data_IF_843030693497
#
_entry.id   IF_843030693497
#
_cell.length_a   1.000
_cell.length_b   1.000
_cell.length_c   1.000
_cell.angle_alpha   90.00
_cell.angle_beta   90.00
_cell.angle_gamma   90.00
#
_symmetry.space_group_name_H-M   'P 1'
#
loop_
_entity.id
_entity.type
_entity.pdbx_description
1 polymer ?
#
# COMPACT_ATOMS: atom_id res chain seq x y z
N UNK A 1 3.12 -4.99 -55.56
CA UNK A 1 1.94 -6.00 -55.18
C UNK A 1 2.63 -7.13 -54.35
N UNK A 2 2.60 -7.06 -53.04
CA UNK A 2 2.18 -8.20 -51.96
C UNK A 2 2.18 -7.81 -50.95
N UNK A 3 0.84 -8.34 -50.33
CA UNK A 3 0.11 -7.78 -49.17
C UNK A 3 0.22 -9.21 -48.22
N UNK A 4 0.86 -8.27 -47.04
CA UNK A 4 0.77 -9.24 -45.89
C UNK A 4 -0.50 -8.81 -44.83
N UNK A 5 -1.27 -9.85 -45.12
CA UNK A 5 -2.68 -10.04 -44.39
C UNK A 5 -1.93 -10.50 -42.70
N UNK A 6 -2.63 -9.59 -42.15
CA UNK A 6 -2.45 -10.29 -40.41
C UNK A 6 -4.42 -11.11 -40.23
N UNK A 7 -2.86 -12.04 -38.86
CA UNK A 7 -4.11 -13.01 -38.63
C UNK A 7 -5.37 -12.54 -38.10
N UNK A 8 -6.41 -12.96 -38.36
CA UNK A 8 -7.58 -12.80 -37.79
C UNK A 8 -8.31 -13.83 -36.67
N UNK A 9 -7.97 -13.20 -35.56
CA UNK A 9 -8.29 -14.29 -34.02
C UNK A 9 -10.06 -13.86 -34.03
N UNK A 10 -10.54 -15.36 -34.49
CA UNK A 10 -11.80 -15.81 -34.23
C UNK A 10 -12.10 -15.81 -32.93
N UNK A 11 -12.97 -14.62 -31.97
CA UNK A 11 -13.31 -15.13 -30.55
C UNK A 11 -14.26 -16.34 -30.82
N UNK A 12 -14.04 -17.65 -31.02
CA UNK A 12 -14.83 -18.92 -30.80
C UNK A 12 -15.99 -18.58 -29.18
N UNK A 13 -17.30 -18.38 -29.43
CA UNK A 13 -18.35 -18.36 -28.73
C UNK A 13 -18.43 -19.38 -27.78
N UNK A 14 -18.58 -19.35 -26.34
CA UNK A 14 -18.96 -20.80 -25.70
C UNK A 14 -20.12 -20.82 -25.45
N UNK A 15 -20.62 -21.84 -26.49
CA UNK A 15 -22.42 -22.52 -25.99
C UNK A 15 -22.30 -23.33 -24.89
N UNK A 16 -22.85 -22.46 -23.96
CA UNK A 16 -22.87 -23.26 -22.02
C UNK A 16 -24.76 -23.45 -22.42
N UNK A 17 -24.57 -25.23 -23.33
CA UNK A 17 -25.83 -25.95 -22.80
C UNK A 17 -26.28 -26.02 -21.50
N UNK A 18 -27.34 -25.71 -20.53
CA UNK A 18 -28.07 -25.59 -19.64
C UNK A 18 -29.03 -26.51 -19.67
N UNK A 19 -28.80 -28.03 -19.09
CA UNK A 19 -29.67 -28.87 -18.98
C UNK A 19 -30.03 -29.10 -17.49
N UNK A 20 -31.21 -28.36 -17.16
CA UNK A 20 -32.09 -28.69 -15.49
C UNK A 20 -33.03 -29.53 -15.90
N UNK A 21 -32.52 -30.77 -15.11
CA UNK A 21 -33.16 -31.40 -14.55
C UNK A 21 -33.40 -31.61 -12.89
N UNK A 22 -34.66 -31.00 -12.77
CA UNK A 22 -34.95 -30.80 -11.22
C UNK A 22 -35.02 -32.44 -10.36
N UNK A 23 -34.04 -32.32 -9.58
CA UNK A 23 -35.01 -33.08 -8.54
C UNK A 23 -33.98 -33.32 -7.43
N UNK A 24 -34.82 -33.11 -6.16
CA UNK A 24 -34.20 -32.33 -4.85
C UNK A 24 -33.84 -33.64 -3.84
N UNK A 25 -32.37 -33.91 -3.77
CA UNK A 25 -31.81 -34.70 -2.95
C UNK A 25 -30.63 -34.75 -2.87
N UNK A 26 -29.74 -34.10 -1.86
CA UNK A 26 -28.21 -34.27 -1.44
C UNK A 26 -27.37 -34.54 -2.64
N UNK A 27 -26.72 -33.75 -3.03
CA UNK A 27 -25.23 -34.10 -3.89
C UNK A 27 -24.57 -32.80 -3.47
N UNK A 28 -23.56 -33.22 -3.16
CA UNK A 28 -22.11 -32.31 -3.18
C UNK A 28 -21.71 -32.09 -4.72
N UNK A 29 -21.83 -30.95 -5.52
CA UNK A 29 -21.40 -31.10 -7.16
C UNK A 29 -19.67 -30.49 -6.30
N UNK A 30 -19.12 -31.58 -6.83
CA UNK A 30 -17.84 -31.49 -6.74
C UNK A 30 -17.58 -31.06 -8.20
N UNK A 31 -17.49 -30.21 -8.88
CA UNK A 31 -16.63 -29.77 -10.29
C UNK A 31 -15.45 -30.18 -10.24
N UNK A 32 -15.85 -31.41 -11.20
CA UNK A 32 -14.37 -32.37 -11.50
C UNK A 32 -13.61 -31.56 -12.71
N UNK A 33 -13.13 -30.42 -12.33
CA UNK A 33 -12.01 -29.69 -13.78
C UNK A 33 -11.57 -31.25 -14.13
N UNK A 34 -11.39 -30.90 -15.27
CA UNK A 34 -10.67 -32.62 -16.25
C UNK A 34 -9.50 -32.13 -16.14
N UNK A 35 -8.21 -33.17 -15.58
CA UNK A 35 -7.14 -32.90 -16.45
C UNK A 35 -6.81 -32.20 -17.05
N UNK A 36 -7.32 -32.36 -18.50
CA UNK A 36 -6.74 -31.75 -19.65
C UNK A 36 -7.12 -30.16 -19.58
N UNK A 37 -8.05 -29.97 -18.93
CA UNK A 37 -8.28 -27.97 -18.73
C UNK A 37 -7.19 -27.59 -17.96
N UNK A 38 -6.93 -28.73 -16.92
CA UNK A 38 -5.99 -27.96 -15.83
C UNK A 38 -4.53 -27.95 -16.48
N UNK A 39 -4.15 -28.46 -17.46
CA UNK A 39 -2.98 -28.76 -17.97
C UNK A 39 -2.98 -27.59 -19.05
N UNK A 40 -4.25 -26.96 -20.13
CA UNK A 40 -3.97 -26.27 -20.91
C UNK A 40 -4.22 -25.03 -20.05
N UNK A 41 -4.80 -25.02 -18.96
CA UNK A 41 -4.80 -23.54 -17.87
C UNK A 41 -3.13 -22.97 -18.09
N UNK A 42 -2.55 -23.98 -17.26
CA UNK A 42 -1.16 -24.08 -17.15
C UNK A 42 -0.07 -24.23 -17.91
N UNK A 43 -0.63 -24.51 -19.08
CA UNK A 43 0.34 -24.15 -20.52
C UNK A 43 -0.10 -22.37 -21.46
N UNK A 44 -1.59 -22.20 -20.77
CA UNK A 44 -1.67 -20.60 -21.19
C UNK A 44 -0.96 -19.97 -20.00
N UNK A 45 -1.16 -19.96 -19.06
CA UNK A 45 -0.42 -18.98 -17.80
C UNK A 45 1.33 -19.86 -18.05
N UNK A 46 1.53 -20.59 -18.57
CA UNK A 46 3.59 -20.71 -18.99
C UNK A 46 3.51 -19.51 -20.03
N UNK A 47 2.64 -20.08 -21.54
CA UNK A 47 2.54 -18.57 -22.37
C UNK A 47 2.71 -17.41 -21.71
N UNK A 48 1.56 -16.92 -21.00
CA UNK A 48 1.32 -15.47 -20.39
C UNK A 48 2.90 -15.07 -19.71
N UNK A 49 3.37 -16.29 -18.79
CA UNK A 49 4.12 -15.64 -18.32
C UNK A 49 5.49 -15.61 -18.96
N UNK A 50 5.59 -16.42 -20.05
CA UNK A 50 6.98 -16.61 -20.78
C UNK A 50 6.26 -14.95 -21.85
N UNK A 51 5.53 -14.78 -22.31
CA UNK A 51 5.36 -13.56 -22.59
C UNK A 51 5.86 -12.26 -22.46
N UNK A 52 5.31 -12.02 -20.81
CA UNK A 52 5.58 -11.27 -19.53
C UNK A 52 7.31 -11.33 -19.38
N UNK A 53 7.81 -12.53 -19.48
CA UNK A 53 9.48 -12.87 -19.24
C UNK A 53 10.19 -12.31 -20.41
N UNK A 54 9.05 -12.85 -22.00
CA UNK A 54 9.96 -12.34 -23.05
C UNK A 54 9.87 -10.91 -23.57
N UNK A 55 9.51 -9.93 -22.65
CA UNK A 55 9.52 -8.58 -23.08
C UNK A 55 10.30 -7.90 -22.33
N UNK A 56 11.48 -8.66 -21.08
CA UNK A 56 12.97 -8.61 -20.88
C UNK A 56 13.86 -9.36 -21.49
N UNK A 57 13.67 -9.92 -22.32
CA UNK A 57 14.89 -10.54 -22.91
C UNK A 57 15.30 -10.53 -24.20
N UNK A 58 14.24 -9.87 -25.22
CA UNK A 58 14.48 -9.43 -26.44
C UNK A 58 14.94 -7.68 -26.15
N UNK A 59 16.15 -7.76 -25.65
CA UNK A 59 17.41 -6.69 -26.23
C UNK A 59 17.63 -6.85 -27.23
N UNK A 60 17.37 -5.48 -28.31
CA UNK A 60 18.12 -5.15 -29.49
C UNK A 60 18.97 -4.84 -28.64
N UNK A 61 20.52 -5.15 -29.98
CA UNK A 61 21.69 -4.35 -29.10
C UNK A 61 21.35 -2.91 -29.05
N UNK A 62 21.32 -2.08 -28.51
CA UNK A 62 20.92 -1.04 -27.56
C UNK A 62 21.88 -0.28 -27.92
N UNK A 63 21.11 0.95 -29.06
CA UNK A 63 22.21 1.76 -29.28
C UNK A 63 22.72 3.00 -28.50
N UNK A 64 23.71 2.96 -28.75
CA UNK A 64 24.56 4.02 -27.53
C UNK A 64 23.61 5.34 -26.69
N UNK A 65 23.06 4.63 -25.55
CA UNK A 65 21.69 5.75 -25.45
C UNK A 65 22.33 7.35 -24.70
N UNK A 66 21.63 7.72 -25.02
CA UNK A 66 22.25 9.54 -24.72
C UNK A 66 22.07 9.89 -23.25
N UNK A 67 22.29 10.59 -22.27
CA UNK A 67 22.65 11.11 -21.14
C UNK A 67 21.34 11.55 -20.34
N UNK A 68 20.75 11.82 -21.46
CA UNK A 68 19.45 12.77 -20.96
C UNK A 68 18.09 11.64 -21.19
N UNK A 69 18.40 10.73 -21.61
CA UNK A 69 17.23 9.45 -22.25
C UNK A 69 17.30 8.73 -20.82
N UNK A 70 18.95 8.56 -20.58
CA UNK A 70 19.35 7.41 -19.87
C UNK A 70 19.00 7.71 -18.28
N UNK A 71 19.54 9.63 -18.01
CA UNK A 71 18.36 10.29 -16.77
C UNK A 71 17.15 10.07 -16.86
N UNK A 72 16.19 10.15 -17.61
CA UNK A 72 14.92 9.95 -17.62
C UNK A 72 14.28 8.95 -17.47
N UNK A 73 14.98 7.53 -17.62
CA UNK A 73 15.07 5.80 -17.82
C UNK A 73 14.94 6.05 -15.95
N UNK A 74 16.62 6.51 -15.52
CA UNK A 74 16.50 6.44 -14.14
C UNK A 74 15.74 6.83 -13.10
N UNK A 75 15.22 8.49 -13.50
CA UNK A 75 14.14 9.16 -12.63
C UNK A 75 13.07 8.01 -12.59
N UNK A 76 12.23 7.67 -13.52
CA UNK A 76 11.38 6.97 -13.73
C UNK A 76 11.37 5.58 -13.12
N UNK A 77 12.69 4.54 -13.49
CA UNK A 77 12.64 3.15 -12.71
C UNK A 77 12.75 3.51 -11.07
N UNK A 78 13.21 4.11 -10.89
CA UNK A 78 13.64 4.60 -9.22
C UNK A 78 12.60 4.91 -8.44
N UNK A 79 11.77 6.15 -8.73
CA UNK A 79 10.46 6.69 -8.74
C UNK A 79 9.23 5.99 -8.79
N UNK A 80 9.16 4.81 -9.24
CA UNK A 80 8.33 3.72 -9.58
C UNK A 80 8.41 2.45 -8.84
N UNK A 81 9.50 2.22 -7.72
CA UNK A 81 9.68 1.32 -6.89
C UNK A 81 10.38 2.11 -5.70
N UNK A 82 9.50 2.61 -5.13
CA UNK A 82 10.34 3.13 -3.54
C UNK A 82 11.06 1.89 -2.89
N UNK A 83 11.77 2.49 -2.08
CA UNK A 83 12.81 1.21 -1.04
C UNK A 83 13.06 0.42 -1.51
N UNK A 84 12.94 0.09 -3.12
CA UNK A 84 13.63 -0.76 -3.35
C UNK A 84 15.48 -0.32 -3.98
N UNK A 85 15.77 -1.57 -3.74
CA UNK A 85 17.24 -1.40 -4.20
C UNK A 85 18.34 -1.97 -5.36
N UNK A 86 18.28 -0.98 -6.13
CA UNK A 86 18.85 -1.62 -7.61
C UNK A 86 20.47 -1.45 -7.60
N UNK A 87 21.08 -2.48 -8.16
CA UNK A 87 22.41 -2.84 -8.76
C UNK A 87 23.33 -1.84 -9.37
N UNK A 88 24.36 -1.16 -9.30
CA UNK A 88 25.34 -0.24 -10.31
C UNK A 88 24.84 -1.50 -11.31
N UNK A 89 25.13 -3.06 -11.54
CA UNK A 89 25.09 -3.75 -12.76
C UNK A 89 23.91 -3.47 -13.18
N UNK A 90 22.86 -3.93 -12.51
CA UNK A 90 21.83 -3.55 -12.90
C UNK A 90 21.58 -2.77 -14.04
N UNK A 91 21.81 -1.48 -14.17
CA UNK A 91 21.61 -0.33 -14.62
C UNK A 91 22.60 -0.49 -15.87
N UNK A 92 24.01 -0.95 -15.12
CA UNK A 92 25.07 -1.33 -16.57
C UNK A 92 24.61 -1.98 -17.26
N UNK A 93 23.72 -2.86 -17.24
CA UNK A 93 23.30 -4.03 -18.24
C UNK A 93 22.25 -3.68 -18.87
N UNK A 94 21.64 -2.54 -18.00
CA UNK A 94 20.51 -2.25 -19.01
C UNK A 94 20.52 -0.84 -20.14
N UNK A 95 21.82 -0.43 -19.84
CA UNK A 95 22.02 0.65 -20.93
C UNK A 95 23.35 1.48 -21.18
N UNK A 96 23.69 -0.52 -20.85
CA UNK A 96 25.31 -0.55 -22.29
C UNK A 96 26.01 0.33 -21.74
N UNK A 97 25.97 0.77 -20.09
CA UNK A 97 27.16 2.15 -19.64
C UNK A 97 27.87 1.79 -18.89
N UNK A 98 29.18 2.22 -18.36
CA UNK A 98 30.14 2.21 -17.35
C UNK A 98 29.37 2.66 -16.23
N UNK A 99 30.09 1.88 -15.06
CA UNK A 99 29.73 2.31 -13.54
C UNK A 99 30.07 3.66 -13.11
N UNK A 100 31.11 3.96 -13.57
CA UNK A 100 31.24 5.18 -12.97
C UNK A 100 30.57 6.44 -13.75
N UNK A 101 29.95 6.24 -14.84
CA UNK A 101 29.28 6.99 -15.85
C UNK A 101 27.52 6.87 -15.30
N UNK A 102 27.62 5.92 -14.57
CA UNK A 102 25.69 5.64 -13.89
C UNK A 102 26.19 6.09 -12.53
N UNK A 103 27.32 6.22 -11.88
CA UNK A 103 27.74 6.39 -10.48
C UNK A 103 27.39 8.51 -10.64
N UNK A 104 28.03 9.00 -11.37
CA UNK A 104 27.91 10.22 -12.15
C UNK A 104 26.31 10.73 -12.52
N UNK A 105 25.78 9.70 -13.30
CA UNK A 105 24.12 10.34 -13.36
C UNK A 105 23.56 9.95 -11.74
N UNK A 106 23.51 9.16 -10.90
CA UNK A 106 22.94 8.97 -10.20
C UNK A 106 23.42 9.97 -8.86
N UNK A 107 24.57 10.84 -8.89
CA UNK A 107 25.09 11.86 -8.19
C UNK A 107 24.53 13.13 -8.61
N UNK A 108 24.20 13.22 -9.65
CA UNK A 108 23.54 14.48 -10.44
C UNK A 108 22.18 14.25 -10.45
N UNK A 109 21.51 13.60 -10.20
CA UNK A 109 19.78 13.11 -9.69
C UNK A 109 19.80 13.38 -8.39
N UNK A 110 20.58 12.81 -7.87
CA UNK A 110 20.41 13.38 -6.29
C UNK A 110 20.52 14.66 -6.33
N UNK A 111 21.43 15.21 -6.22
CA UNK A 111 21.64 16.59 -6.56
C UNK A 111 20.26 17.34 -7.14
N UNK A 112 19.37 16.93 -8.02
CA UNK A 112 17.89 17.37 -8.59
C UNK A 112 17.25 17.15 -7.43
N UNK A 113 17.41 16.00 -6.72
CA UNK A 113 16.04 15.44 -5.79
C UNK A 113 15.86 16.53 -4.57
N UNK A 114 17.25 16.47 -4.50
CA UNK A 114 17.72 17.57 -3.57
C UNK A 114 17.25 19.14 -3.48
N UNK A 115 17.26 19.31 -4.63
CA UNK A 115 16.68 20.79 -5.11
C UNK A 115 15.55 20.64 -4.97
N UNK A 116 14.83 20.20 -5.70
CA UNK A 116 13.65 20.17 -5.91
C UNK A 116 12.58 19.49 -5.19
N UNK A 117 13.13 19.08 -3.70
CA UNK A 117 12.50 18.58 -2.89
C UNK A 117 11.60 17.06 -3.07
N UNK A 118 12.31 16.28 -4.35
CA UNK A 118 11.77 15.26 -4.58
C UNK A 118 11.27 13.63 -4.37
N UNK A 119 12.02 13.94 -3.00
CA UNK A 119 12.72 12.86 -2.46
C UNK A 119 14.24 12.52 -1.95
N UNK A 120 14.43 11.79 -1.50
CA UNK A 120 15.89 11.01 -1.45
C UNK A 120 16.44 9.86 -2.30
N UNK A 121 17.78 9.86 -2.99
CA UNK A 121 18.51 8.85 -3.30
C UNK A 121 19.58 8.42 -2.69
N UNK A 122 19.38 7.31 -2.35
CA UNK A 122 20.81 6.51 -1.08
C UNK A 122 21.06 5.74 -1.57
N UNK A 123 22.66 5.77 -1.20
CA UNK A 123 23.77 4.83 -1.51
C UNK A 123 23.39 3.79 -0.40
N UNK A 124 23.47 2.35 -0.92
CA UNK A 124 23.12 1.57 0.43
C UNK A 124 24.39 0.61 -0.42
N UNK A 125 25.64 0.49 0.90
CA UNK A 125 27.00 -0.18 0.61
C UNK A 125 26.39 -1.59 0.98
N UNK A 126 27.82 -2.33 0.60
CA UNK A 126 27.60 -4.08 0.56
C UNK A 126 27.80 -4.63 -0.40
N UNK A 127 27.33 -6.38 -0.65
CA UNK A 127 27.39 -7.03 -1.35
C UNK A 127 26.19 -7.25 -2.47
N UNK A 128 25.43 -6.85 -1.60
CA UNK A 128 23.77 -6.39 -2.48
C UNK A 128 24.17 -4.89 -2.42
N UNK A 129 24.61 -4.12 -2.45
CA UNK A 129 24.76 -2.94 -2.31
C UNK A 129 24.17 -2.03 -3.91
N UNK A 130 23.91 -0.49 -4.02
CA UNK A 130 23.33 -0.19 -4.68
C UNK A 130 22.71 1.30 -4.60
N UNK A 131 21.74 1.81 -5.34
CA UNK A 131 20.67 2.61 -5.43
C UNK A 131 19.33 2.95 -4.80
N UNK A 132 18.90 3.59 -3.95
CA UNK A 132 17.45 3.13 -3.30
C UNK A 132 17.03 4.76 -3.38
N UNK A 133 15.76 4.78 -4.31
CA UNK A 133 14.90 5.86 -3.80
C UNK A 133 13.81 5.72 -2.41
N UNK A 134 13.59 7.05 -2.02
CA UNK A 134 13.13 6.88 -0.79
C UNK A 134 12.13 8.00 -1.14
N UNK A 135 10.75 7.85 -0.76
CA UNK A 135 9.58 9.27 -1.38
C UNK A 135 9.87 10.10 0.64
N UNK A 136 10.03 11.05 0.16
CA UNK A 136 9.95 11.82 1.50
C UNK A 136 9.95 13.80 1.00
N UNK A 137 9.03 13.51 2.30
CA UNK A 137 8.48 15.32 2.21
C UNK A 137 8.94 16.27 3.39
N UNK A 138 9.54 17.22 2.86
CA UNK A 138 10.59 17.94 4.05
C UNK A 138 9.11 18.21 5.01
N UNK A 139 9.93 18.70 6.24
CA UNK A 139 8.78 18.60 7.21
C UNK A 139 7.77 20.34 6.97
N UNK A 140 8.41 21.48 6.44
CA UNK A 140 7.56 22.38 6.13
C UNK A 140 6.57 22.31 5.17
N UNK A 141 6.95 21.61 4.22
CA UNK A 141 6.28 21.00 3.02
C UNK A 141 5.16 20.23 3.89
N UNK A 142 5.53 19.35 4.78
CA UNK A 142 4.36 18.50 5.33
C UNK A 142 2.85 19.36 6.13
N UNK A 143 3.70 20.02 7.41
CA UNK A 143 3.13 20.94 8.26
C UNK A 143 2.57 21.89 7.22
N UNK A 144 2.85 22.56 6.25
CA UNK A 144 1.89 23.07 5.11
C UNK A 144 0.77 22.47 4.69
N UNK A 145 1.14 21.54 4.00
CA UNK A 145 -0.16 20.69 3.39
C UNK A 145 -1.37 20.07 4.57
N UNK A 146 -0.47 19.50 5.42
CA UNK A 146 -1.81 19.24 6.53
C UNK A 146 -2.65 20.40 7.31
N UNK A 147 -1.21 21.64 7.10
CA UNK A 147 -2.33 23.05 7.66
C UNK A 147 -3.52 23.04 6.82
N UNK A 148 -2.94 23.13 5.52
CA UNK A 148 -4.40 23.37 4.70
C UNK A 148 -5.76 22.65 4.67
N UNK A 149 -5.10 21.10 5.06
CA UNK A 149 -6.28 20.28 4.74
C UNK A 149 -6.96 20.38 6.55
N UNK A 150 -6.40 20.79 7.41
CA UNK A 150 -7.00 20.81 8.53
C UNK A 150 -8.16 21.74 8.19
N UNK A 151 -7.69 23.23 7.72
CA UNK A 151 -8.74 24.03 7.71
C UNK A 151 -10.35 23.86 6.78
N UNK A 152 -9.87 23.22 5.18
CA UNK A 152 -10.84 22.56 4.95
C UNK A 152 -11.54 21.51 5.51
N UNK A 153 -11.12 20.78 6.31
CA UNK A 153 -11.71 19.49 7.01
C UNK A 153 -12.85 20.25 8.74
N UNK A 154 -12.20 21.35 8.77
CA UNK A 154 -12.51 22.28 10.18
C UNK A 154 -14.07 23.00 9.92
N UNK A 155 -14.62 22.66 8.67
CA UNK A 155 -15.69 22.78 8.27
C UNK A 155 -17.35 21.95 9.31
N UNK A 156 -17.71 23.06 9.77
CA UNK A 156 -18.92 22.56 10.46
C UNK A 156 -19.66 21.32 10.00
N UNK A 157 -20.08 21.46 8.25
CA UNK A 157 -20.84 20.64 7.72
C UNK A 157 -20.64 19.32 7.45
N UNK A 158 -19.18 19.19 7.95
CA UNK A 158 -18.29 17.93 8.12
C UNK A 158 -18.70 17.33 8.99
N UNK A 159 -19.28 17.39 10.43
CA UNK A 159 -19.61 16.87 11.55
C UNK A 159 -20.89 15.91 11.18
N UNK A 160 -20.75 14.70 11.40
CA UNK A 160 -21.85 13.69 11.75
C UNK A 160 -22.51 13.47 12.69
N UNK A 161 -23.29 13.43 13.11
CA UNK A 161 -24.41 12.65 14.53
C UNK A 161 -23.08 11.76 15.03
N UNK A 162 -23.18 12.25 16.34
CA UNK A 162 -22.43 10.89 17.39
C UNK A 162 -20.53 11.41 17.16
N UNK A 163 -20.18 12.86 16.38
CA UNK A 163 -18.71 13.87 16.77
C UNK A 163 -18.09 12.23 15.94
N UNK A 164 -18.49 12.01 14.36
CA UNK A 164 -17.72 11.67 13.41
C UNK A 164 -17.84 13.03 12.33
N UNK A 165 -16.70 12.35 12.14
CA UNK A 165 -15.89 13.57 10.68
C UNK A 165 -15.98 12.89 9.40
N UNK A 166 -16.57 13.68 8.40
CA UNK A 166 -16.75 13.17 7.45
C UNK A 166 -15.40 13.21 6.64
N UNK A 167 -14.68 12.10 6.13
CA UNK A 167 -13.08 11.84 5.82
C UNK A 167 -13.66 11.44 4.03
N UNK A 168 -14.28 10.84 4.37
CA UNK A 168 -14.64 9.66 3.06
C UNK A 168 -14.15 10.72 1.11
N UNK A 169 -14.75 11.56 1.10
CA UNK A 169 -14.08 12.13 0.00
C UNK A 169 -12.36 12.79 -0.24
N UNK A 170 -12.21 13.13 0.86
CA UNK A 170 -10.70 13.29 1.03
C UNK A 170 -9.61 12.08 1.16
N UNK A 171 -9.97 10.90 1.94
CA UNK A 171 -9.54 9.65 1.89
C UNK A 171 -9.49 8.62 0.21
N UNK A 172 -10.37 9.36 -0.81
CA UNK A 172 -10.70 8.87 -1.80
C UNK A 172 -9.52 10.20 -3.04
N UNK A 173 -9.46 10.96 -2.70
CA UNK A 173 -8.25 11.56 -3.05
C UNK A 173 -6.91 11.32 -3.30
N UNK A 174 -6.24 10.20 -5.07
CA UNK A 174 -5.28 9.94 -4.70
C UNK A 174 -4.14 11.07 -4.24
N UNK A 175 -4.00 12.50 -4.58
CA UNK A 175 -2.65 12.86 -4.11
C UNK A 175 -3.03 13.01 -2.61
N UNK A 176 -4.18 13.12 -2.22
CA UNK A 176 -3.87 14.06 -0.93
C UNK A 176 -2.89 12.71 -0.21
N UNK A 177 -4.05 11.50 -0.58
CA UNK A 177 -3.75 10.06 0.29
C UNK A 177 -2.13 9.33 0.21
N UNK A 178 -1.73 9.73 -1.08
CA UNK A 178 0.04 9.50 -1.23
C UNK A 178 0.42 10.93 -0.63
N UNK A 179 0.57 11.91 -0.37
CA UNK A 179 1.28 12.93 0.48
C UNK A 179 1.05 11.90 1.76
N UNK A 180 -0.04 11.55 2.42
CA UNK A 180 -0.29 11.33 4.21
C UNK A 180 0.65 9.83 3.80
N UNK A 181 0.22 8.91 3.11
CA UNK A 181 1.37 7.81 2.81
C UNK A 181 3.04 8.20 2.70
N UNK A 182 3.36 9.48 2.29
CA UNK A 182 4.82 9.80 2.05
C UNK A 182 4.97 10.30 3.48
N UNK A 183 4.52 10.81 3.79
CA UNK A 183 4.55 11.61 5.94
C UNK A 183 4.85 10.45 7.01
N UNK A 184 3.75 9.27 6.57
CA UNK A 184 4.01 7.79 7.44
C UNK A 184 5.22 7.57 6.54
N UNK A 185 5.06 7.05 5.60
CA UNK A 185 6.34 6.29 5.64
C UNK A 185 7.52 6.66 6.22
N UNK A 186 7.91 8.75 5.66
CA UNK A 186 8.95 9.06 6.51
C UNK A 186 9.43 8.77 7.53
N UNK A 187 8.01 8.43 9.05
CA UNK A 187 8.38 8.33 10.29
C UNK A 187 8.72 6.82 10.56
N UNK A 188 8.58 6.18 9.75
CA UNK A 188 8.79 4.80 10.00
C UNK A 188 9.72 3.71 8.97
N UNK A 189 10.69 4.32 8.07
CA UNK A 189 11.76 4.12 7.44
C UNK A 189 12.30 3.38 8.27
N UNK A 190 12.98 3.78 9.45
CA UNK A 190 14.21 3.11 9.94
C UNK A 190 13.43 1.84 10.96
N UNK A 191 12.52 1.90 11.14
CA UNK A 191 11.16 0.82 11.72
C UNK A 191 11.15 -0.56 10.88
N UNK A 192 11.53 -0.41 9.50
CA UNK A 192 11.89 -1.22 8.44
C UNK A 192 10.93 -2.35 9.01
N UNK A 193 9.18 -1.91 8.34
CA UNK A 193 8.36 -2.86 8.41
C UNK A 193 8.29 -3.53 7.08
N UNK A 194 7.88 -4.89 7.50
CA UNK A 194 7.74 -6.05 6.66
C UNK A 194 6.78 -5.78 5.46
N UNK A 195 5.18 -5.46 6.63
CA UNK A 195 3.92 -5.22 5.71
C UNK A 195 3.46 -3.83 6.11
N UNK A 196 2.18 -3.64 5.71
CA UNK A 196 1.57 -2.36 6.36
C UNK A 196 0.62 -2.86 6.79
N UNK A 197 -0.63 -2.93 7.87
CA UNK A 197 -1.71 -3.50 8.34
C UNK A 197 -2.86 -2.69 8.46
N UNK A 198 -3.80 -2.69 8.43
CA UNK A 198 -5.24 -2.18 8.10
C UNK A 198 -6.29 -2.55 8.59
N UNK A 199 -7.44 -2.29 9.10
CA UNK A 199 -8.72 -3.15 9.15
C UNK A 199 -9.66 -2.22 7.80
N UNK A 200 -10.10 -3.15 7.37
CA UNK A 200 -11.46 -2.68 6.54
C UNK A 200 -12.28 -2.09 7.13
N UNK A 201 -12.70 -0.71 6.60
CA UNK A 201 -12.96 -0.29 4.89
C UNK A 201 -11.69 0.89 4.97
N UNK A 202 -12.01 1.96 5.48
CA UNK A 202 -11.79 3.86 5.31
C UNK A 202 -9.99 4.24 5.31
N UNK A 203 -9.68 2.96 6.32
CA UNK A 203 -8.05 3.20 6.25
C UNK A 203 -7.44 2.67 5.06
N UNK A 204 -8.11 1.89 4.15
CA UNK A 204 -7.30 1.07 3.07
C UNK A 204 -6.21 1.98 2.58
N UNK A 205 -7.11 3.09 1.82
CA UNK A 205 -6.41 4.47 0.41
C UNK A 205 -5.32 4.87 1.25
N UNK A 206 -5.13 5.24 2.82
CA UNK A 206 -4.08 6.05 3.15
C UNK A 206 -2.72 4.75 3.51
N UNK A 207 -3.12 3.75 4.65
CA UNK A 207 -2.14 2.62 4.44
C UNK A 207 -1.67 1.82 3.16
N UNK A 208 -2.61 2.11 2.10
CA UNK A 208 -1.52 1.01 0.51
C UNK A 208 -0.95 2.46 0.21
N UNK A 209 -0.60 3.82 0.88
CA UNK A 209 -0.32 4.44 0.10
C UNK A 209 1.56 5.19 0.72
N UNK A 210 0.98 4.63 2.42
CA UNK A 210 2.18 4.06 3.20
C UNK A 210 2.75 2.82 3.08
N UNK A 211 1.96 1.81 2.48
CA UNK A 211 2.80 0.18 2.17
C UNK A 211 3.76 0.83 0.63
N UNK A 212 3.10 1.36 -0.24
CA UNK A 212 3.95 1.89 -1.45
C UNK A 212 5.00 2.88 -1.09
N UNK A 213 4.71 3.76 -0.63
CA UNK A 213 6.19 4.27 0.08
C UNK A 213 6.90 3.87 0.91
N UNK A 214 6.79 2.69 1.95
CA UNK A 214 7.75 1.93 2.11
C UNK A 214 8.03 0.57 1.22
N UNK A 215 7.75 0.39 0.39
CA UNK A 215 7.93 -0.20 -0.57
C UNK A 215 7.42 -2.01 -0.22
N UNK A 216 6.86 -1.89 0.64
CA UNK A 216 6.19 -3.33 1.03
C UNK A 216 4.71 -3.98 0.72
N UNK A 217 3.96 -4.64 1.49
CA UNK A 217 2.79 -5.44 0.28
C UNK A 217 2.25 -4.72 1.53
N UNK A 218 0.40 -4.56 1.41
CA UNK A 218 -0.75 -4.08 2.47
C UNK A 218 -1.21 -5.21 2.82
N UNK A 219 -0.97 -5.47 4.27
CA UNK A 219 -2.47 -6.64 4.39
C UNK A 219 -3.95 -6.21 5.12
N UNK A 220 -5.00 -6.63 5.01
CA UNK A 220 -6.19 -6.11 5.59
C UNK A 220 -6.82 -7.15 6.28
N UNK A 221 -7.24 -6.64 7.64
CA UNK A 221 -7.95 -7.62 8.66
C UNK A 221 -9.32 -6.90 8.11
N UNK A 222 -10.26 -8.09 8.32
CA UNK A 222 -11.47 -7.82 8.34
C UNK A 222 -12.41 -8.12 9.23
N UNK A 223 -13.65 -7.28 9.06
CA UNK A 223 -14.66 -7.91 10.09
C UNK A 223 -15.16 -9.35 10.49
N UNK A 224 -14.61 -9.94 9.03
CA UNK A 224 -15.51 -11.16 8.70
C UNK A 224 -14.57 -12.41 7.83
N UNK A 225 -14.73 -13.36 8.36
CA UNK A 225 -13.37 -14.47 7.42
C UNK A 225 -14.58 -14.76 6.36
N UNK A 226 -13.76 -14.52 5.09
CA UNK A 226 -14.37 -15.09 3.36
C UNK A 226 -13.80 -16.91 3.71
N UNK A 227 -14.85 -17.45 2.71
CA UNK A 227 -14.62 -18.98 2.46
C UNK A 227 -13.54 -18.97 1.83
N UNK A 228 -13.25 -17.75 1.17
CA UNK A 228 -11.98 -18.37 -0.23
C UNK A 228 -10.65 -17.77 0.08
N UNK A 229 -10.79 -17.45 1.47
CA UNK A 229 -9.36 -16.88 2.07
C UNK A 229 -8.78 -17.88 2.96
N UNK A 230 -9.81 -18.51 2.95
CA UNK A 230 -8.81 -20.55 3.29
C UNK A 230 -9.48 -20.12 4.97
N UNK A 231 -8.19 -20.98 5.92
CA UNK A 231 -8.31 -20.64 7.60
C UNK A 231 -7.92 -19.21 8.15
N UNK A 232 -8.97 -19.04 8.70
CA UNK A 232 -8.39 -17.54 9.34
C UNK A 232 -8.10 -17.89 10.55
N UNK A 233 -7.51 -16.51 11.09
CA UNK A 233 -7.30 -16.35 12.71
C UNK A 233 -8.88 -15.54 13.09
N UNK A 234 -9.34 -15.65 14.08
CA UNK A 234 -10.74 -14.57 14.55
C UNK A 234 -10.07 -14.22 15.72
N UNK A 235 -10.41 -12.80 16.16
CA UNK A 235 -10.30 -12.50 17.62
C UNK A 235 -11.78 -11.15 17.39
N UNK A 236 -12.21 -11.24 19.11
CA UNK A 236 -13.29 -10.60 19.51
C UNK A 236 -12.88 -9.16 20.16
N UNK A 237 -12.52 -8.27 19.92
CA UNK A 237 -12.14 -6.41 20.68
C UNK A 237 -13.44 -5.82 20.56
N UNK A 238 -13.44 -5.19 21.76
CA UNK A 238 -14.27 -3.75 21.79
C UNK A 238 -13.57 -2.69 20.95
N UNK A 239 -14.92 -2.38 20.20
CA UNK A 239 -14.73 -1.20 19.50
C UNK A 239 -15.28 -0.11 19.86
N UNK A 240 -13.63 0.70 20.44
CA UNK A 240 -13.90 2.35 20.55
C UNK A 240 -14.47 3.31 20.57
N UNK A 241 -15.80 2.99 19.75
CA UNK A 241 -16.91 4.04 18.99
C UNK A 241 -18.39 3.45 19.65
N UNK A 242 -17.80 2.34 19.84
CA UNK A 242 -19.79 1.87 19.92
C UNK A 242 -19.66 0.89 21.16
N UNK A 243 -18.52 0.58 21.86
CA UNK A 243 -18.39 0.04 23.10
C UNK A 243 -18.90 -1.36 22.58
N UNK A 244 -19.48 -1.68 22.00
CA UNK A 244 -19.78 -3.52 21.08
C UNK A 244 -18.52 -4.25 21.32
N UNK A 245 -18.67 -5.46 21.16
CA UNK A 245 -18.20 -6.09 20.83
C UNK A 245 -17.90 -6.70 19.17
N UNK A 246 -16.67 -6.13 18.58
CA UNK A 246 -16.71 -6.61 17.23
C UNK A 246 -15.82 -7.44 17.03
N UNK A 247 -15.41 -8.54 15.58
CA UNK A 247 -14.70 -9.78 15.26
C UNK A 247 -13.54 -9.21 14.29
N UNK A 248 -12.54 -9.26 14.50
CA UNK A 248 -11.76 -9.53 13.51
C UNK A 248 -11.05 -10.49 12.66
N UNK A 249 -10.78 -10.82 11.41
CA UNK A 249 -10.39 -11.55 10.90
C UNK A 249 -9.01 -11.36 10.31
N UNK A 250 -8.01 -12.35 10.04
CA UNK A 250 -7.04 -12.65 8.79
C UNK A 250 -6.69 -13.82 8.95
N UNK A 251 -6.51 -14.03 7.37
CA UNK A 251 -5.88 -15.65 6.89
C UNK A 251 -4.44 -15.71 7.62
N UNK A 252 -4.70 -17.43 8.00
CA UNK A 252 -3.37 -17.58 8.19
C UNK A 252 -1.89 -17.60 7.18
N UNK A 253 -2.03 -17.33 5.65
CA UNK A 253 -1.41 -17.49 4.87
C UNK A 253 -1.02 -15.60 4.76
N UNK A 254 -1.81 -14.92 5.30
CA UNK A 254 -1.17 -13.79 5.00
C UNK A 254 -0.38 -13.09 5.20
N UNK A 255 0.07 -13.21 6.79
CA UNK A 255 1.67 -12.79 7.21
C UNK A 255 2.24 -14.14 7.68
N UNK A 256 3.47 -14.02 8.04
CA UNK A 256 4.38 -14.79 8.54
C UNK A 256 5.03 -15.11 10.02
N UNK A 257 5.21 -15.62 10.88
CA UNK A 257 5.80 -15.97 12.14
C UNK A 257 7.12 -14.78 12.17
N UNK A 258 7.72 -13.97 12.79
CA UNK A 258 8.59 -12.79 13.01
C UNK A 258 8.60 -11.93 12.07
N UNK A 259 7.41 -11.60 11.42
CA UNK A 259 7.46 -10.20 10.05
C UNK A 259 7.43 -9.18 11.44
N UNK A 260 7.36 -8.27 10.82
CA UNK A 260 7.22 -6.89 11.14
C UNK A 260 5.96 -6.01 10.88
N UNK A 261 5.30 -5.60 11.53
CA UNK A 261 3.96 -4.95 10.79
C UNK A 261 3.99 -3.35 11.46
N UNK A 262 3.66 -2.64 10.25
CA UNK A 262 3.24 -1.10 10.66
C UNK A 262 1.85 -1.25 10.41
N UNK A 263 1.25 -0.71 11.73
CA UNK A 263 -0.44 -0.77 11.60
C UNK A 263 -0.83 1.20 10.89
N UNK A 264 -1.42 0.68 10.33
CA UNK A 264 -2.05 2.17 9.90
C UNK A 264 -3.72 2.37 9.22
N UNK A 265 -4.33 3.22 10.00
CA UNK A 265 -5.74 3.68 9.99
C UNK A 265 -6.43 5.00 9.77
N UNK A 266 -7.27 5.18 9.69
CA UNK A 266 -7.89 6.55 9.03
C UNK A 266 -8.45 7.44 10.83
N UNK A 267 -8.98 6.55 11.90
CA UNK A 267 -9.41 7.38 12.34
C UNK A 267 -8.54 6.94 13.62
N UNK A 268 -8.34 7.59 15.03
CA UNK A 268 -8.17 7.03 16.35
C UNK A 268 -8.60 7.68 17.39
N UNK A 269 -9.85 7.27 17.88
CA UNK A 269 -10.68 7.25 18.59
C UNK A 269 -9.80 7.08 20.56
N UNK A 270 -10.69 6.42 21.31
CA UNK A 270 -10.31 5.01 22.08
C UNK A 270 -9.01 4.44 21.91
N UNK A 271 -8.63 3.60 20.90
CA UNK A 271 -7.53 2.63 20.63
C UNK A 271 -7.97 1.37 20.64
N UNK A 272 -9.84 1.06 20.57
CA UNK A 272 -10.25 -0.08 20.86
C UNK A 272 -9.72 -1.53 19.32
N UNK A 273 -9.66 -0.63 17.69
CA UNK A 273 -9.58 -0.87 16.41
C UNK A 273 -7.87 -1.51 16.82
N UNK A 274 -7.19 -0.79 17.31
CA UNK A 274 -6.08 -0.36 17.25
C UNK A 274 -5.40 -2.09 17.82
N UNK A 275 -6.05 -1.76 19.22
CA UNK A 275 -5.85 -2.36 20.48
C UNK A 275 -5.90 -4.00 19.45
N UNK A 276 -7.04 -3.88 19.09
CA UNK A 276 -7.62 -5.52 18.55
C UNK A 276 -6.60 -5.64 17.40
N UNK A 277 -6.04 -5.03 16.49
CA UNK A 277 -5.19 -5.10 15.74
C UNK A 277 -3.65 -5.96 15.72
N UNK A 278 -3.11 -4.64 17.47
CA UNK A 278 -1.37 -5.58 17.87
C UNK A 278 -2.75 -6.47 18.59
N UNK A 279 -3.01 -7.02 18.95
CA UNK A 279 -3.80 -8.72 19.70
C UNK A 279 -3.60 -9.45 18.84
N UNK A 280 -4.31 -9.69 17.31
CA UNK A 280 -4.31 -10.18 16.05
C UNK A 280 -2.89 -10.19 15.63
N UNK A 281 -2.42 -9.26 16.05
CA UNK A 281 -0.32 -9.65 15.12
C UNK A 281 0.18 -10.19 16.08
N UNK A 282 -0.05 -10.31 17.52
CA UNK A 282 0.45 -11.10 18.39
C UNK A 282 -0.07 -12.86 18.14
N UNK A 283 -1.14 -13.23 17.47
CA UNK A 283 -1.56 -14.52 17.60
C UNK A 283 -1.30 -15.45 16.02
N UNK A 284 -0.17 -14.22 15.68
CA UNK A 284 0.69 -14.44 14.64
C UNK A 284 1.88 -14.50 14.81
N UNK A 285 2.00 -14.23 16.36
CA UNK A 285 3.92 -13.67 16.59
C UNK A 285 4.39 -12.89 15.82
N UNK A 286 3.74 -12.01 15.38
CA UNK A 286 4.03 -10.78 14.32
C UNK A 286 4.47 -9.39 15.51
N UNK A 287 5.34 -8.80 15.34
CA UNK A 287 6.24 -7.76 15.74
C UNK A 287 5.04 -6.27 15.90
N UNK A 288 4.37 -5.59 16.12
CA UNK A 288 4.07 -4.25 15.86
C UNK A 288 5.44 -3.46 15.99
N UNK A 289 5.58 -2.73 14.98
CA UNK A 289 6.95 -1.44 14.99
C UNK A 289 6.06 -0.29 14.85
N UNK A 290 5.06 -0.23 14.85
CA UNK A 290 4.63 0.75 14.90
C UNK A 290 3.01 1.42 14.59
N UNK A 291 2.73 2.38 14.82
CA UNK A 291 1.23 2.97 14.63
C UNK A 291 0.34 4.34 14.08
N UNK A 292 0.40 4.44 12.62
CA UNK A 292 0.13 5.58 12.40
C UNK A 292 -1.34 5.52 11.95
N UNK A 293 -2.07 6.77 12.28
CA UNK A 293 -3.46 7.33 11.72
C UNK A 293 -3.63 8.31 11.19
N UNK A 294 -4.32 8.95 10.01
CA UNK A 294 -4.30 9.68 9.53
C UNK A 294 -5.09 10.99 10.48
N UNK A 295 -5.71 10.88 11.25
CA UNK A 295 -6.54 11.48 12.29
C UNK A 295 -6.75 10.82 14.22
N UNK A 296 -6.64 11.34 15.23
CA UNK A 296 -6.73 10.92 15.99
C UNK A 296 -7.49 12.30 16.77
N UNK A 297 -9.02 11.79 17.43
CA UNK A 297 -9.08 12.70 18.56
C UNK A 297 -8.56 12.66 19.70
N UNK A 298 -8.43 14.18 20.36
CA UNK A 298 -7.44 14.94 21.11
C UNK A 298 -8.35 13.67 22.50
N UNK A 299 -9.88 13.39 22.42
CA UNK A 299 -10.09 12.80 24.10
C UNK A 299 -10.56 11.35 23.62
N UNK A 300 -10.47 10.66 24.20
CA UNK A 300 -10.31 10.46 25.65
C UNK A 300 -8.56 10.42 25.65
N UNK A 301 -7.51 11.12 26.60
CA UNK A 301 -6.58 11.47 26.39
C UNK A 301 -5.68 10.76 26.70
N UNK A 302 -6.63 9.23 27.43
CA UNK A 302 -5.69 8.10 28.01
C UNK A 302 -6.35 7.35 27.02
N UNK A 303 -5.81 6.54 26.09
CA UNK A 303 -5.85 5.70 24.90
C UNK A 303 -5.45 4.24 25.30
N UNK A 304 -6.23 3.14 24.60
CA UNK A 304 -6.04 1.98 25.07
C UNK A 304 -4.57 1.04 24.45
N UNK A 305 -3.75 2.20 23.98
CA UNK A 305 -2.46 2.60 23.31
C UNK A 305 -1.77 3.38 23.44
N UNK A 306 -0.43 2.75 23.29
CA UNK A 306 0.76 3.87 23.39
C UNK A 306 1.45 4.08 22.16
N UNK A 307 2.35 4.71 22.00
CA UNK A 307 3.44 5.45 21.41
C UNK A 307 2.80 5.96 19.65
N UNK A 308 1.08 5.80 19.07
CA UNK A 308 1.11 6.20 17.75
C UNK A 308 1.53 7.57 17.73
N UNK A 309 1.42 7.43 16.11
CA UNK A 309 1.54 9.00 15.44
C UNK A 309 -0.27 8.95 14.77
N UNK A 310 -0.20 10.31 14.92
CA UNK A 310 -1.57 10.66 14.01
C UNK A 310 -0.98 12.11 13.35
N UNK A 311 -1.43 12.12 11.97
CA UNK A 311 -1.22 13.38 10.92
C UNK A 311 -1.71 14.40 11.77
N UNK A 312 -3.39 14.58 11.84
CA UNK A 312 -3.31 15.27 12.50
C UNK A 312 -4.47 15.16 13.75
N UNK A 313 -5.15 16.36 14.47
CA UNK A 313 -5.23 15.97 16.00
C UNK A 313 -6.89 16.59 16.33
N UNK A 314 -7.69 16.02 16.19
CA UNK A 314 -9.90 16.53 16.31
C UNK A 314 -9.65 16.74 17.46
N UNK A 315 -9.71 17.85 18.18
CA UNK A 315 -10.78 18.92 19.07
C UNK A 315 -11.89 18.44 19.46
N UNK A 316 -12.82 18.08 20.03
CA UNK A 316 -13.67 18.58 19.88
C UNK A 316 -14.41 18.01 21.21
N UNK A 317 -15.67 18.97 21.70
CA UNK A 317 -16.50 18.71 23.04
C UNK A 317 -17.58 18.69 22.81
N UNK A 318 -18.21 17.03 23.10
CA UNK A 318 -19.25 16.35 23.21
C UNK A 318 -19.53 16.43 21.61
N UNK A 319 -20.78 17.53 20.44
CA UNK A 319 -21.25 16.73 19.61
C UNK A 319 -21.50 18.59 19.32
N UNK A 320 -20.86 19.32 20.01
CA UNK A 320 -21.18 20.83 19.48
C UNK A 320 -20.02 21.12 18.16
N UNK A 321 -20.78 21.10 17.12
CA UNK A 321 -19.71 21.59 15.77
C UNK A 321 -19.11 23.19 15.70
N UNK A 322 -19.66 24.27 16.82
CA UNK A 322 -18.36 24.98 17.22
C UNK A 322 -17.52 24.80 18.43
N UNK A 323 -17.36 23.76 18.38
CA UNK A 323 -15.86 23.51 19.44
C UNK A 323 -15.09 22.58 18.54
N UNK A 324 -15.51 22.62 17.00
CA UNK A 324 -14.48 21.68 16.05
C UNK A 324 -13.47 22.20 15.87
N UNK A 325 -12.27 22.17 16.50
CA UNK A 325 -10.87 22.24 15.94
C UNK A 325 -10.39 21.08 15.73
N UNK A 326 -9.19 21.47 14.45
CA UNK A 326 -8.19 20.03 14.02
C UNK A 326 -7.33 21.02 13.55
N UNK A 327 -6.07 20.32 14.25
CA UNK A 327 -4.22 20.48 13.98
C UNK A 327 -3.90 19.81 13.38
N UNK A 328 -2.60 19.92 12.56
CA UNK A 328 -1.36 19.16 12.56
C UNK A 328 -0.82 18.55 13.83
N UNK A 329 -0.41 17.13 13.62
CA UNK A 329 -0.01 16.95 14.90
C UNK A 329 1.45 17.35 15.38
N UNK A 330 1.96 17.68 16.51
CA UNK A 330 2.72 18.49 17.10
C UNK A 330 4.88 17.90 16.38
N UNK A 331 4.36 16.26 16.12
CA UNK A 331 5.63 15.51 15.74
C UNK A 331 6.09 15.57 14.19
N UNK A 332 4.98 16.72 13.08
CA UNK A 332 4.77 16.45 11.83
C UNK A 332 6.11 17.59 11.65
#
# INVERSE_FOLDING_TARGET
MIGHGAPSYVCKKWDIQNDYTTNPSHSQTKLKISERSWQKMLEIFSIVCYTVLDISTRRKPVERIKRNERMAALTKLLTASPNRIFTLSYFCEMFGAAKSTLSEDIDLLRGVFDTFGLGKLDTVTGAAGGVRYRPVMKSLDARAFLGELCQELCTPSRLLPGGFLYLGDILSMPEIVRKMGVIIAGEFYDAAPDFVLTMETKGIPAALMAAQALGVPLVIARRSSKVYEGSAVNINYVSGSSAHIETMSLSRRAVREGQRALIVDDFLKAGGTARGMIELMGEFNVEVVGMAFVMAKAQPASKLIQGERALMVMDLEGDDPSTLAIRPADWV
#
